data_IF_786448788540
#
_entry.id   IF_786448788540
#
_cell.length_a   1.000
_cell.length_b   1.000
_cell.length_c   1.000
_cell.angle_alpha   90.00
_cell.angle_beta   90.00
_cell.angle_gamma   90.00
#
_symmetry.space_group_name_H-M   'P 1'
#
loop_
_entity.id
_entity.type
_entity.pdbx_description
1 polymer ?
#
# COMPACT_ATOMS: atom_id res chain seq x y z
N UNK A 1 -2.45 33.78 -28.74
CA UNK A 1 -1.93 32.71 -27.97
C UNK A 1 -1.21 32.53 -26.69
N UNK A 2 -1.56 33.34 -25.97
CA UNK A 2 -0.88 33.09 -24.24
C UNK A 2 -2.03 32.43 -23.71
N UNK A 3 -3.54 32.70 -24.31
CA UNK A 3 -4.69 31.33 -23.82
C UNK A 3 -4.49 30.31 -23.96
N UNK A 4 -3.89 30.14 -25.04
CA UNK A 4 -3.99 28.55 -25.39
C UNK A 4 -2.67 27.65 -25.13
N UNK A 5 -1.58 28.57 -24.41
CA UNK A 5 -0.46 28.04 -23.72
C UNK A 5 -0.67 27.78 -22.40
N UNK A 6 -1.58 28.17 -21.75
CA UNK A 6 -2.00 28.54 -20.21
C UNK A 6 -3.10 27.10 -19.93
N UNK A 7 -3.84 26.51 -21.32
CA UNK A 7 -5.02 25.98 -21.12
C UNK A 7 -4.51 24.52 -21.06
N UNK A 8 -2.91 24.26 -22.62
CA UNK A 8 -2.28 23.35 -22.75
C UNK A 8 -1.44 22.93 -21.19
N UNK A 9 -1.52 23.75 -20.54
CA UNK A 9 -0.28 23.46 -19.37
C UNK A 9 -1.25 23.16 -17.73
N UNK A 10 -2.49 23.33 -18.52
CA UNK A 10 -3.18 22.81 -16.99
C UNK A 10 -4.62 21.93 -17.46
N UNK A 11 -4.15 21.04 -18.79
CA UNK A 11 -5.18 20.08 -18.96
C UNK A 11 -4.76 18.99 -19.10
N UNK A 12 -5.21 17.68 -19.26
CA UNK A 12 -4.68 16.40 -19.23
C UNK A 12 -4.94 16.60 -20.85
N UNK A 13 -3.96 15.98 -21.45
CA UNK A 13 -3.78 15.76 -23.06
C UNK A 13 -5.05 14.36 -23.78
N UNK A 14 -5.01 13.55 -22.53
CA UNK A 14 -5.68 12.23 -23.00
C UNK A 14 -7.35 12.46 -22.82
N UNK A 15 -7.40 13.36 -21.73
CA UNK A 15 -8.46 12.94 -20.91
C UNK A 15 -9.63 14.46 -21.16
N UNK A 16 -8.45 15.44 -21.16
CA UNK A 16 -9.43 17.10 -21.44
C UNK A 16 -9.90 17.24 -20.00
N UNK A 17 -9.98 16.79 -19.02
CA UNK A 17 -10.27 17.39 -17.86
C UNK A 17 -8.59 18.17 -17.10
N UNK A 18 -8.59 19.19 -16.30
CA UNK A 18 -7.69 19.53 -15.48
C UNK A 18 -6.21 18.34 -15.44
N UNK A 19 -5.23 18.74 -15.88
CA UNK A 19 -4.19 17.62 -15.02
C UNK A 19 -3.74 18.58 -13.30
N UNK A 20 -2.83 17.24 -12.65
CA UNK A 20 -3.01 17.84 -11.60
C UNK A 20 -2.04 18.98 -11.10
N UNK A 21 -1.54 19.39 -11.79
CA UNK A 21 -1.17 21.35 -11.39
C UNK A 21 -2.27 22.14 -11.98
N UNK A 22 -3.10 22.13 -12.91
CA UNK A 22 -4.28 22.80 -12.99
C UNK A 22 -5.40 22.87 -11.87
N UNK A 23 -5.91 21.17 -11.72
CA UNK A 23 -6.60 20.67 -10.46
C UNK A 23 -6.34 21.68 -9.34
N UNK A 24 -4.84 21.72 -9.11
CA UNK A 24 -4.26 21.97 -7.65
C UNK A 24 -4.41 23.42 -7.55
N UNK A 25 -4.28 24.20 -8.89
CA UNK A 25 -4.11 25.64 -9.06
C UNK A 25 -5.09 26.21 -8.44
N UNK A 26 -6.34 25.33 -8.97
CA UNK A 26 -7.76 25.84 -9.02
C UNK A 26 -8.82 25.63 -7.20
N UNK A 27 -8.31 24.60 -6.48
CA UNK A 27 -8.62 23.90 -5.62
C UNK A 27 -7.72 24.82 -4.96
N UNK A 28 -6.37 25.43 -4.44
CA UNK A 28 -5.87 26.50 -3.64
C UNK A 28 -6.28 27.69 -3.51
N UNK A 29 -6.93 28.31 -5.08
CA UNK A 29 -7.64 29.81 -4.86
C UNK A 29 -8.97 29.49 -4.29
N UNK A 30 -9.97 28.65 -4.85
CA UNK A 30 -10.98 28.59 -3.78
C UNK A 30 -11.04 28.01 -2.78
N UNK A 31 -10.10 27.38 -1.65
CA UNK A 31 -10.10 27.17 -0.88
C UNK A 31 -9.27 28.80 0.18
N UNK A 32 -8.09 29.43 -0.91
CA UNK A 32 -8.17 30.63 -0.16
C UNK A 32 -8.90 32.00 -0.59
N UNK A 33 -9.86 31.73 -1.55
CA UNK A 33 -10.73 32.85 -0.91
C UNK A 33 -11.65 32.83 -0.44
N UNK A 34 -12.08 31.63 0.06
CA UNK A 34 -13.61 31.39 0.74
C UNK A 34 -12.79 30.79 2.09
N UNK A 35 -12.32 30.66 3.36
CA UNK A 35 -11.97 29.54 3.94
C UNK A 35 -13.24 29.04 4.66
N UNK A 36 -13.94 29.82 4.85
CA UNK A 36 -15.33 29.12 5.52
C UNK A 36 -16.43 28.51 4.71
N UNK A 37 -16.06 28.49 3.49
CA UNK A 37 -16.98 27.87 2.34
C UNK A 37 -16.70 26.32 2.44
N UNK A 38 -17.93 25.61 2.50
CA UNK A 38 -18.11 24.63 2.89
C UNK A 38 -17.82 23.79 1.29
N UNK A 39 -16.60 22.90 0.71
CA UNK A 39 -16.77 21.94 0.17
C UNK A 39 -15.78 20.69 0.16
N UNK A 40 -16.81 19.64 -1.04
CA UNK A 40 -16.34 18.20 -0.44
C UNK A 40 -15.08 17.59 -1.97
N UNK A 41 -14.36 17.06 -1.16
CA UNK A 41 -12.84 16.95 -2.47
C UNK A 41 -12.99 15.34 -2.61
N UNK A 42 -12.99 14.65 -3.68
CA UNK A 42 -12.87 13.10 -3.68
C UNK A 42 -11.77 12.68 -4.73
N UNK A 43 -11.40 11.22 -4.59
CA UNK A 43 -10.28 11.10 -5.29
C UNK A 43 -11.15 9.53 -5.61
N UNK A 44 -10.63 9.39 -7.07
CA UNK A 44 -11.44 8.48 -7.62
C UNK A 44 -10.16 7.44 -8.31
N UNK A 45 -10.72 6.53 -8.28
CA UNK A 45 -9.07 4.96 -8.94
C UNK A 45 -9.98 3.96 -9.78
N UNK A 46 -9.65 3.45 -11.03
CA UNK A 46 -10.29 2.71 -11.95
C UNK A 46 -9.73 1.33 -11.12
N UNK A 47 -10.27 0.31 -10.85
CA UNK A 47 -9.99 -0.46 -9.79
C UNK A 47 -9.80 -1.70 -10.97
N UNK A 48 -8.67 -2.54 -11.07
CA UNK A 48 -8.08 -3.46 -11.45
C UNK A 48 -7.48 -2.79 -12.89
N UNK A 49 -7.53 -1.57 -12.95
CA UNK A 49 -6.68 -1.00 -14.28
C UNK A 49 -5.31 -1.72 -14.90
N UNK A 50 -4.97 -2.10 -14.02
CA UNK A 50 -3.16 -2.92 -14.79
C UNK A 50 -4.27 -4.07 -15.33
N UNK A 51 -4.99 -4.62 -14.60
CA UNK A 51 -5.73 -6.07 -15.55
C UNK A 51 -6.68 -5.53 -17.02
N UNK A 52 -7.02 -4.23 -16.84
CA UNK A 52 -7.26 -4.18 -18.10
C UNK A 52 -6.20 -3.41 -18.89
N UNK A 53 -5.20 -3.39 -19.05
CA UNK A 53 -3.89 -2.67 -19.94
C UNK A 53 -3.30 -4.05 -19.93
N UNK A 54 -3.38 -5.30 -19.13
CA UNK A 54 -2.30 -6.10 -19.35
C UNK A 54 -3.67 -6.94 -20.02
N UNK A 55 -4.40 -7.06 -20.10
CA UNK A 55 -5.94 -8.37 -21.08
C UNK A 55 -5.90 -7.74 -22.05
N UNK A 56 -6.49 -6.26 -22.53
CA UNK A 56 -6.76 -5.92 -23.63
C UNK A 56 -5.61 -4.86 -24.53
N UNK A 57 -4.66 -4.50 -23.69
CA UNK A 57 -3.57 -3.13 -24.34
C UNK A 57 -3.82 -1.92 -23.68
N UNK A 58 -2.98 -1.32 -23.81
CA UNK A 58 -2.85 -0.05 -23.32
C UNK A 58 -3.77 1.21 -23.99
N UNK A 59 -3.79 0.56 -25.26
CA UNK A 59 -4.85 1.39 -26.40
C UNK A 59 -6.47 1.17 -26.10
N UNK A 60 -6.60 0.17 -24.56
CA UNK A 60 -8.34 -0.02 -24.37
C UNK A 60 -8.32 0.78 -22.98
N UNK A 61 -7.05 0.48 -22.07
CA UNK A 61 -6.95 1.44 -20.59
C UNK A 61 -6.84 3.08 -21.35
N UNK A 62 -6.67 3.29 -22.48
CA UNK A 62 -6.77 4.54 -22.70
C UNK A 62 -8.19 5.03 -22.81
N UNK A 63 -9.32 4.15 -23.68
CA UNK A 63 -10.47 4.10 -23.88
C UNK A 63 -11.22 4.47 -22.51
N UNK A 64 -10.70 3.21 -21.39
CA UNK A 64 -11.71 3.60 -20.01
C UNK A 64 -11.20 4.74 -19.35
N UNK A 65 -9.92 5.54 -19.44
CA UNK A 65 -10.14 6.75 -18.88
C UNK A 65 -10.35 7.90 -18.98
N UNK A 66 -10.31 8.02 -20.92
CA UNK A 66 -11.46 8.73 -21.34
C UNK A 66 -13.06 8.41 -21.02
N UNK A 67 -13.12 7.06 -21.09
CA UNK A 67 -14.66 6.75 -20.93
C UNK A 67 -15.07 7.23 -19.31
N UNK A 68 -13.96 7.24 -18.54
CA UNK A 68 -14.41 7.87 -16.90
C UNK A 68 -14.26 8.98 -17.17
N UNK A 69 -13.48 9.97 -17.95
CA UNK A 69 -13.91 11.36 -17.48
C UNK A 69 -14.49 12.11 -18.57
N UNK A 70 -15.34 11.46 -19.82
CA UNK A 70 -16.81 11.65 -20.09
C UNK A 70 -17.85 12.00 -19.09
N UNK A 71 -17.60 10.79 -18.66
CA UNK A 71 -18.78 9.87 -17.44
C UNK A 71 -18.79 11.60 -16.20
N UNK A 72 -17.72 11.80 -15.91
CA UNK A 72 -17.63 12.86 -14.90
C UNK A 72 -18.11 14.12 -15.51
N UNK A 73 -17.68 13.82 -16.59
CA UNK A 73 -17.79 15.87 -17.49
C UNK A 73 -19.57 15.70 -17.66
N UNK A 74 -20.02 14.87 -17.95
CA UNK A 74 -21.62 14.27 -18.16
C UNK A 74 -22.31 14.41 -17.00
N UNK A 75 -22.01 14.63 -15.56
CA UNK A 75 -22.66 13.39 -14.42
C UNK A 75 -22.57 14.67 -13.40
N UNK A 76 -21.35 15.33 -13.30
CA UNK A 76 -21.02 16.24 -12.42
C UNK A 76 -20.99 17.81 -12.91
N UNK A 77 -21.83 18.50 -12.12
CA UNK A 77 -22.00 20.17 -12.33
C UNK A 77 -21.30 20.73 -12.81
N UNK A 78 -21.57 21.78 -13.63
CA UNK A 78 -20.22 22.88 -14.30
C UNK A 78 -19.67 23.80 -13.55
N UNK A 79 -19.97 23.80 -12.25
CA UNK A 79 -18.83 24.27 -11.13
C UNK A 79 -18.23 23.51 -10.49
N UNK A 80 -18.26 22.11 -10.74
CA UNK A 80 -17.38 21.16 -10.18
C UNK A 80 -16.21 20.82 -11.12
N UNK A 81 -14.80 20.92 -10.03
CA UNK A 81 -13.67 21.16 -10.86
C UNK A 81 -13.05 19.65 -10.91
N UNK A 82 -12.92 18.98 -12.20
CA UNK A 82 -12.63 17.66 -12.53
C UNK A 82 -11.00 17.42 -12.46
N UNK A 83 -10.28 16.64 -12.29
CA UNK A 83 -8.82 16.41 -12.57
C UNK A 83 -8.97 14.86 -12.64
N UNK A 84 -7.28 14.67 -13.60
CA UNK A 84 -6.57 13.77 -13.14
C UNK A 84 -5.43 14.11 -12.87
N UNK A 85 -5.05 13.37 -11.53
CA UNK A 85 -3.41 13.30 -10.46
C UNK A 85 -2.61 12.44 -12.10
N UNK A 86 -2.80 11.72 -13.03
CA UNK A 86 -2.13 10.81 -13.70
C UNK A 86 -2.27 9.30 -13.42
N UNK A 87 -2.10 8.22 -14.54
CA UNK A 87 -2.28 6.85 -14.64
C UNK A 87 -3.82 6.85 -14.56
N UNK A 88 -4.41 6.26 -13.10
CA UNK A 88 -5.93 5.96 -13.17
C UNK A 88 -6.45 6.45 -11.88
N UNK A 89 -5.60 7.72 -11.34
CA UNK A 89 -6.29 8.56 -10.67
C UNK A 89 -7.24 9.73 -10.67
N UNK A 90 -8.10 9.90 -10.35
CA UNK A 90 -8.86 10.72 -10.18
C UNK A 90 -9.40 12.13 -9.93
N UNK A 91 -9.69 12.99 -9.60
CA UNK A 91 -10.19 14.00 -9.20
C UNK A 91 -11.57 14.38 -9.08
N UNK A 92 -12.35 15.52 -7.63
CA UNK A 92 -13.46 15.74 -7.72
C UNK A 92 -13.64 17.09 -6.61
N UNK A 93 -13.47 18.55 -6.77
CA UNK A 93 -13.89 19.40 -6.19
C UNK A 93 -15.19 19.44 -6.50
N UNK A 94 -15.97 19.21 -5.44
CA UNK A 94 -17.31 20.55 -5.76
C UNK A 94 -17.69 21.22 -4.55
N UNK A 95 -17.62 22.46 -4.86
CA UNK A 95 -17.94 23.94 -4.43
C UNK A 95 -19.39 24.06 -3.95
N UNK A 96 -19.37 24.51 -2.38
CA UNK A 96 -20.61 24.99 -2.23
C UNK A 96 -21.69 23.90 -1.98
N UNK A 97 -21.29 22.92 -1.80
CA UNK A 97 -21.99 21.38 -1.47
C UNK A 97 -21.78 21.29 0.05
N UNK A 98 -23.00 21.04 0.26
CA UNK A 98 -23.50 20.13 1.56
C UNK A 98 -22.62 19.15 2.26
N UNK A 99 -22.50 18.66 2.99
CA UNK A 99 -21.74 16.97 3.14
C UNK A 99 -22.53 15.95 2.59
N UNK A 100 -24.17 16.31 2.87
CA UNK A 100 -24.96 15.25 2.60
C UNK A 100 -25.14 14.85 0.59
N UNK A 101 -25.24 16.71 0.04
CA UNK A 101 -25.42 16.68 -1.14
C UNK A 101 -24.38 15.92 -2.10
N UNK A 102 -23.16 16.40 -1.58
CA UNK A 102 -22.04 15.53 -2.32
C UNK A 102 -21.91 13.75 -1.63
N UNK A 103 -22.59 13.43 -0.44
CA UNK A 103 -22.55 12.62 -0.72
C UNK A 103 -23.39 11.47 -1.58
N UNK A 104 -24.99 11.92 -1.74
CA UNK A 104 -25.57 11.27 -2.80
C UNK A 104 -25.11 11.29 -3.94
N UNK A 105 -24.64 12.60 -4.43
CA UNK A 105 -24.20 12.35 -6.05
C UNK A 105 -22.99 11.44 -5.78
N UNK A 106 -21.81 11.56 -4.93
CA UNK A 106 -20.79 11.22 -5.31
C UNK A 106 -21.35 9.11 -5.23
N UNK A 107 -21.94 8.44 -4.28
CA UNK A 107 -22.75 7.41 -4.00
C UNK A 107 -24.05 7.18 -5.56
N UNK A 108 -24.02 8.08 -5.97
CA UNK A 108 -24.61 7.83 -7.45
C UNK A 108 -23.92 7.80 -8.66
N UNK A 109 -22.89 8.57 -8.64
CA UNK A 109 -21.72 8.44 -9.48
C UNK A 109 -21.61 7.11 -9.47
N UNK A 110 -20.59 6.59 -8.69
CA UNK A 110 -19.86 5.14 -8.24
C UNK A 110 -20.91 4.19 -8.61
N UNK A 111 -22.41 4.15 -8.42
CA UNK A 111 -23.26 3.29 -8.64
C UNK A 111 -23.48 3.09 -10.36
N UNK A 112 -23.66 4.21 -10.84
CA UNK A 112 -23.30 3.99 -12.63
C UNK A 112 -22.44 3.10 -12.88
N UNK A 113 -23.32 2.25 -14.05
CA UNK A 113 -22.14 1.28 -15.04
C UNK A 113 -21.29 1.97 -15.44
N UNK A 114 -19.90 1.58 -15.75
CA UNK A 114 -18.60 2.15 -16.37
C UNK A 114 -18.30 1.25 -17.72
N UNK A 115 -18.76 2.14 -18.51
CA UNK A 115 -17.93 1.00 -19.54
C UNK A 115 -17.05 1.64 -20.78
N UNK A 116 -16.08 0.60 -21.52
CA UNK A 116 -15.34 1.02 -22.61
C UNK A 116 -15.71 -0.09 -23.39
N UNK A 117 -15.64 0.48 -24.91
CA UNK A 117 -15.81 -0.25 -26.01
C UNK A 117 -14.74 -0.90 -26.37
N UNK A 118 -14.52 -2.51 -26.64
CA UNK A 118 -13.55 -3.19 -27.02
C UNK A 118 -13.54 -4.41 -28.33
N UNK A 119 -13.20 -4.18 -29.10
CA UNK A 119 -13.58 -4.72 -30.55
C UNK A 119 -15.02 -5.10 -30.94
N UNK A 120 -15.97 -4.03 -30.78
CA UNK A 120 -17.35 -3.62 -31.25
C UNK A 120 -17.80 -4.64 -29.80
N UNK A 121 -17.77 -4.44 -28.13
CA UNK A 121 -17.86 -5.07 -27.39
C UNK A 121 -17.52 -4.22 -26.48
N UNK A 122 -18.97 -3.80 -25.55
CA UNK A 122 -18.80 -2.81 -24.46
C UNK A 122 -18.30 -3.88 -23.36
N UNK A 123 -17.02 -3.44 -22.27
CA UNK A 123 -16.65 -4.08 -21.13
C UNK A 123 -17.27 -2.99 -20.13
N UNK A 124 -17.17 -3.40 -19.15
CA UNK A 124 -17.46 -3.15 -18.29
C UNK A 124 -16.36 -3.25 -17.02
N UNK A 125 -16.29 -1.58 -16.08
CA UNK A 125 -14.81 -1.54 -15.01
C UNK A 125 -15.77 -0.74 -13.96
N UNK A 126 -14.62 -1.06 -12.93
CA UNK A 126 -15.64 -0.39 -11.76
C UNK A 126 -14.53 0.79 -11.16
N UNK A 127 -14.88 1.58 -10.20
CA UNK A 127 -14.31 3.12 -9.28
C UNK A 127 -14.47 2.51 -8.11
N UNK A 128 -13.49 2.72 -7.00
CA UNK A 128 -13.14 2.86 -6.02
C UNK A 128 -13.17 4.90 -5.68
N UNK A 129 -13.73 4.83 -4.47
CA UNK A 129 -13.71 6.36 -4.60
C UNK A 129 -13.88 6.78 -2.80
N UNK A 130 -13.14 7.82 -2.61
CA UNK A 130 -12.79 7.97 -1.38
C UNK A 130 -12.79 9.89 -1.07
N UNK A 131 -13.71 9.98 -0.19
CA UNK A 131 -14.22 11.94 -0.07
C UNK A 131 -14.09 12.32 1.16
N UNK A 132 -13.74 13.82 1.82
CA UNK A 132 -13.77 14.42 2.40
C UNK A 132 -14.00 15.59 2.58
N UNK A 133 -14.67 16.33 3.64
CA UNK A 133 -15.42 17.75 3.47
C UNK A 133 -14.09 18.49 4.07
N UNK A 134 -14.60 19.88 3.75
CA UNK A 134 -13.46 21.08 4.19
C UNK A 134 -14.80 22.17 4.49
N UNK A 135 -14.56 22.69 5.77
CA UNK A 135 -13.06 22.70 6.70
C UNK A 135 -13.43 21.55 8.07
N UNK A 136 -13.88 20.22 8.08
CA UNK A 136 -14.82 19.47 8.79
C UNK A 136 -13.40 19.13 8.96
N UNK A 137 -12.79 18.34 8.22
CA UNK A 137 -11.70 17.15 8.70
C UNK A 137 -10.12 18.03 8.11
N UNK A 138 -9.87 19.34 7.73
CA UNK A 138 -9.22 19.66 6.69
C UNK A 138 -9.05 20.55 7.21
N UNK A 139 -8.01 21.88 7.28
CA UNK A 139 -7.22 23.54 7.32
C UNK A 139 -7.11 23.72 6.08
N UNK A 140 -6.55 23.09 4.95
CA UNK A 140 -5.94 23.11 4.13
C UNK A 140 -6.16 22.17 2.78
N UNK A 141 -5.96 22.39 1.51
CA UNK A 141 -6.11 21.78 0.58
C UNK A 141 -5.05 20.09 0.58
N UNK A 142 -4.09 20.09 0.53
CA UNK A 142 -3.49 19.07 0.76
C UNK A 142 -4.17 17.89 2.19
N UNK A 143 -4.53 18.33 3.26
CA UNK A 143 -4.61 18.09 4.24
C UNK A 143 -5.88 17.45 3.64
N UNK A 144 -6.84 18.18 2.93
CA UNK A 144 -8.05 17.64 2.71
C UNK A 144 -8.16 16.29 1.37
N UNK A 145 -6.82 16.60 0.57
CA UNK A 145 -7.27 15.06 0.04
C UNK A 145 -6.45 14.23 0.25
N UNK A 146 -5.53 14.44 1.28
CA UNK A 146 -5.26 13.03 1.84
C UNK A 146 -5.91 12.42 2.96
N UNK A 147 -6.97 13.50 3.51
CA UNK A 147 -8.33 12.72 4.09
C UNK A 147 -9.35 11.77 2.74
N UNK A 148 -9.51 12.47 1.82
CA UNK A 148 -9.72 11.55 0.63
C UNK A 148 -9.20 10.11 -0.09
N UNK A 149 -7.74 10.33 0.21
CA UNK A 149 -6.48 9.71 -0.15
C UNK A 149 -7.24 8.16 0.51
N UNK A 150 -7.28 8.82 2.14
CA UNK A 150 -7.08 7.98 3.19
C UNK A 150 -8.37 6.91 3.68
N UNK A 151 -9.08 7.82 2.74
CA UNK A 151 -11.09 6.95 2.25
C UNK A 151 -10.95 6.29 0.95
N UNK A 152 -10.64 6.16 0.30
CA UNK A 152 -10.02 5.53 -0.79
C UNK A 152 -9.56 4.33 -0.62
N UNK A 153 -8.56 4.25 0.22
CA UNK A 153 -7.63 3.41 0.46
C UNK A 153 -8.16 2.29 1.14
N UNK A 154 -9.16 2.66 1.92
CA UNK A 154 -9.84 1.90 2.91
C UNK A 154 -11.19 0.93 2.15
N UNK A 155 -11.47 1.83 0.83
CA UNK A 155 -12.99 0.70 -0.22
C UNK A 155 -11.73 0.12 -0.47
N UNK A 156 -10.30 0.44 -1.33
CA UNK A 156 -9.87 -0.65 -1.98
C UNK A 156 -9.47 -2.10 -0.91
N UNK A 157 -9.27 -2.01 -0.06
CA UNK A 157 -8.86 -2.75 0.89
C UNK A 157 -10.10 -3.96 1.41
N UNK A 158 -11.46 -2.85 1.59
CA UNK A 158 -12.52 -3.80 1.67
C UNK A 158 -13.43 -4.31 0.25
N UNK A 159 -12.65 -4.51 -0.50
CA UNK A 159 -13.45 -5.58 -1.94
C UNK A 159 -13.47 -4.31 -3.18
N UNK A 160 -13.55 -3.07 -3.15
CA UNK A 160 -13.05 -2.41 -4.18
C UNK A 160 -14.64 -1.92 -4.80
N UNK A 161 -14.99 -1.04 -5.74
CA UNK A 161 -16.06 -0.84 -6.47
C UNK A 161 -16.78 -0.62 -5.38
N UNK A 162 -16.66 1.03 -4.69
CA UNK A 162 -17.68 1.66 -3.75
C UNK A 162 -17.08 3.17 -3.73
N UNK A 163 -17.75 3.48 -2.57
CA UNK A 163 -17.54 5.05 -2.22
C UNK A 163 -17.81 4.78 -0.54
N UNK A 164 -16.88 5.99 -0.12
CA UNK A 164 -16.75 6.24 1.57
C UNK A 164 -16.19 7.36 1.98
N UNK A 165 -16.94 7.96 2.54
CA UNK A 165 -16.50 8.91 3.30
C UNK A 165 -15.35 9.07 4.51
N UNK A 166 -14.29 10.11 4.47
CA UNK A 166 -13.40 10.34 5.65
C UNK A 166 -14.17 10.64 7.07
N UNK A 167 -13.71 9.37 7.80
CA UNK A 167 -14.18 9.47 9.13
C UNK A 167 -12.77 9.44 10.19
N UNK A 168 -12.81 10.62 11.10
CA UNK A 168 -11.48 10.67 11.88
C UNK A 168 -10.94 9.84 12.48
N UNK A 169 -9.53 9.10 12.15
CA UNK A 169 -8.94 7.66 12.57
C UNK A 169 -8.83 7.52 11.92
N UNK A 170 -9.20 7.16 10.22
CA UNK A 170 -9.05 6.47 9.34
C UNK A 170 -7.35 6.34 8.25
N UNK A 171 -7.03 7.92 8.21
CA UNK A 171 -5.36 7.83 8.35
C UNK A 171 -4.98 6.87 9.14
N UNK A 172 -4.67 6.95 10.93
CA UNK A 172 -4.28 5.91 11.37
C UNK A 172 -4.53 4.54 11.39
N UNK A 173 -5.48 4.11 10.89
CA UNK A 173 -5.82 2.67 10.06
C UNK A 173 -5.17 2.11 8.96
N UNK A 174 -5.19 3.13 7.96
CA UNK A 174 -4.86 3.30 6.82
C UNK A 174 -2.57 3.34 6.90
N UNK A 175 -2.59 4.24 7.76
CA UNK A 175 -1.00 4.23 8.44
C UNK A 175 -0.64 2.55 8.90
N UNK A 176 -1.57 2.34 10.08
CA UNK A 176 -1.60 0.16 10.65
C UNK A 176 -1.60 -0.61 9.30
N UNK A 177 -1.95 -0.38 8.35
CA UNK A 177 -2.43 -1.43 7.27
C UNK A 177 -1.32 -0.78 6.39
N UNK A 178 -0.84 0.01 5.72
CA UNK A 178 0.77 -0.39 5.43
C UNK A 178 1.68 -1.38 5.70
N UNK A 179 1.05 -1.69 7.28
CA UNK A 179 1.22 -3.01 7.83
C UNK A 179 1.22 -4.13 6.83
N UNK A 180 -0.46 -4.11 6.57
CA UNK A 180 -0.93 -5.23 5.88
C UNK A 180 -0.74 -5.49 4.31
N UNK A 181 -0.51 -4.49 3.21
CA UNK A 181 0.40 -4.62 2.35
C UNK A 181 1.81 -5.37 2.41
N UNK A 182 2.33 -4.99 3.94
CA UNK A 182 3.90 -5.63 4.10
C UNK A 182 3.51 -7.18 4.58
N UNK A 183 2.40 -7.69 5.32
CA UNK A 183 1.62 -8.60 5.57
C UNK A 183 1.79 -9.91 4.12
N UNK A 184 0.89 -8.94 3.45
CA UNK A 184 0.03 -10.03 1.99
C UNK A 184 1.62 -10.08 1.38
N UNK A 185 3.01 -9.22 1.33
CA UNK A 185 4.10 -9.56 0.90
C UNK A 185 5.08 -10.64 1.56
N UNK A 186 5.17 -10.23 2.21
CA UNK A 186 5.65 -11.41 3.50
C UNK A 186 5.23 -12.75 3.39
N UNK A 187 3.74 -13.04 3.50
CA UNK A 187 3.13 -14.38 3.29
C UNK A 187 3.33 -14.82 2.07
N UNK A 188 3.44 -14.15 0.81
CA UNK A 188 4.10 -14.41 -0.47
C UNK A 188 5.14 -14.37 -1.05
N UNK A 189 6.53 -14.07 0.09
CA UNK A 189 7.52 -14.47 -0.25
C UNK A 189 8.05 -15.95 -0.25
N UNK A 190 8.69 -15.84 -1.19
CA UNK A 190 9.43 -17.66 -1.65
C UNK A 190 10.52 -17.79 -0.01
N UNK A 191 10.20 -18.02 1.16
CA UNK A 191 11.10 -18.59 1.91
C UNK A 191 10.36 -18.04 3.84
N UNK A 192 11.12 -19.06 4.41
CA UNK A 192 10.65 -18.38 6.18
C UNK A 192 11.52 -16.91 6.39
N UNK A 193 10.38 -16.70 6.91
CA UNK A 193 10.65 -14.70 7.37
C UNK A 193 10.56 -14.69 8.53
N UNK A 194 11.14 -13.55 9.10
CA UNK A 194 10.79 -13.31 10.66
C UNK A 194 11.13 -11.02 10.27
N UNK A 195 10.69 -11.03 11.67
CA UNK A 195 10.84 -9.46 12.01
C UNK A 195 11.25 -9.09 13.19
N UNK A 196 12.35 -8.67 13.84
CA UNK A 196 12.74 -8.64 15.18
C UNK A 196 13.27 -6.91 15.50
N UNK A 197 13.11 -6.79 16.33
CA UNK A 197 14.02 -5.98 17.31
C UNK A 197 15.67 -5.55 17.39
N UNK A 198 16.05 -4.72 16.50
CA UNK A 198 17.51 -4.73 16.41
C UNK A 198 18.36 -4.18 17.47
N UNK A 199 18.06 -4.80 18.76
CA UNK A 199 18.59 -4.11 19.96
C UNK A 199 19.50 -5.56 20.45
N UNK A 200 20.39 -4.91 21.25
CA UNK A 200 21.51 -6.04 22.17
C UNK A 200 20.86 -6.45 23.21
N UNK A 201 20.30 -5.77 23.74
CA UNK A 201 18.98 -5.60 25.47
C UNK A 201 17.94 -6.00 24.64
N UNK A 202 17.04 -6.06 24.11
CA UNK A 202 15.82 -6.44 23.43
C UNK A 202 15.46 -6.60 22.03
N UNK A 203 15.78 -7.83 21.78
CA UNK A 203 15.29 -8.60 20.75
C UNK A 203 14.20 -9.24 20.03
N UNK A 204 12.86 -8.58 20.69
CA UNK A 204 11.51 -8.57 20.22
C UNK A 204 11.24 -9.23 19.10
N UNK A 205 10.43 -10.08 18.81
CA UNK A 205 9.68 -11.05 17.85
C UNK A 205 8.46 -10.11 17.61
N UNK A 206 8.47 -9.50 16.39
CA UNK A 206 7.18 -8.95 15.76
C UNK A 206 6.36 -9.47 14.96
N UNK A 207 6.56 -10.37 14.01
CA UNK A 207 6.53 -11.25 12.87
C UNK A 207 6.92 -12.45 12.20
N UNK A 208 6.43 -13.31 11.67
CA UNK A 208 7.02 -14.26 11.33
C UNK A 208 5.87 -14.59 10.51
N UNK A 209 6.20 -15.46 8.78
CA UNK A 209 5.35 -15.04 8.31
C UNK A 209 5.03 -17.18 7.92
N UNK A 210 3.73 -17.33 7.21
CA UNK A 210 3.70 -19.01 7.52
C UNK A 210 4.53 -19.84 6.99
N UNK A 211 5.51 -19.28 5.93
CA UNK A 211 6.72 -20.52 5.74
C UNK A 211 7.27 -20.49 6.45
N UNK A 212 7.86 -19.44 7.48
CA UNK A 212 8.72 -19.89 9.02
C UNK A 212 8.22 -20.07 9.76
N UNK A 213 6.99 -20.25 10.22
CA UNK A 213 6.08 -21.42 11.22
C UNK A 213 6.06 -22.50 10.97
N UNK A 214 5.50 -23.00 9.28
CA UNK A 214 5.38 -24.31 8.93
C UNK A 214 6.97 -24.58 9.33
N UNK A 215 8.23 -24.46 9.01
CA UNK A 215 9.72 -24.58 8.59
C UNK A 215 10.04 -25.27 10.17
N UNK A 216 9.77 -24.22 10.63
CA UNK A 216 10.00 -24.39 11.93
C UNK A 216 8.67 -24.62 12.97
N UNK A 217 7.85 -25.68 12.83
CA UNK A 217 6.89 -26.26 13.42
C UNK A 217 5.94 -25.90 14.22
N UNK A 218 5.38 -24.49 14.33
CA UNK A 218 4.70 -23.53 15.49
C UNK A 218 3.54 -23.34 14.66
N UNK A 219 1.98 -23.93 15.11
CA UNK A 219 1.21 -23.69 14.99
C UNK A 219 0.68 -23.28 14.07
N UNK A 220 0.78 -21.64 15.11
CA UNK A 220 0.17 -20.47 14.53
C UNK A 220 1.61 -19.29 15.38
N UNK A 221 1.42 -17.78 15.32
CA UNK A 221 2.23 -16.63 15.80
C UNK A 221 1.91 -16.36 17.49
N UNK A 222 0.67 -17.05 18.11
CA UNK A 222 0.65 -17.25 19.78
C UNK A 222 1.92 -18.37 20.26
N UNK A 223 1.54 -19.53 19.45
CA UNK A 223 2.75 -20.71 19.84
C UNK A 223 4.24 -20.31 19.66
N UNK A 224 4.27 -19.57 18.72
CA UNK A 224 5.60 -18.94 18.61
C UNK A 224 5.83 -17.78 19.52
N UNK A 225 4.99 -17.12 19.46
CA UNK A 225 5.36 -16.19 20.97
C UNK A 225 5.40 -16.45 22.47
N UNK A 226 4.41 -17.60 22.37
CA UNK A 226 4.65 -18.25 23.87
C UNK A 226 5.87 -19.06 24.56
N UNK A 227 6.54 -19.69 23.37
CA UNK A 227 7.52 -20.98 23.11
C UNK A 227 8.54 -20.21 23.24
N UNK A 228 8.93 -19.20 22.90
CA UNK A 228 10.46 -18.33 22.26
C UNK A 228 9.82 -17.39 23.44
N UNK A 229 9.23 -17.00 24.10
CA UNK A 229 8.75 -15.72 24.80
C UNK A 229 9.11 -14.19 24.45
N UNK A 230 8.75 -14.34 23.31
CA UNK A 230 8.78 -13.16 22.06
C UNK A 230 10.55 -12.74 21.83
N UNK A 231 11.36 -13.47 22.22
CA UNK A 231 12.88 -13.23 21.98
C UNK A 231 13.25 -14.36 20.61
N UNK A 232 14.37 -12.99 19.95
CA UNK A 232 14.82 -13.98 18.61
C UNK A 232 15.86 -14.99 19.37
N UNK A 233 16.50 -14.84 20.48
CA UNK A 233 18.05 -15.70 20.94
C UNK A 233 16.72 -16.44 21.51
N UNK A 234 15.63 -16.97 21.88
CA UNK A 234 15.15 -18.19 22.02
C UNK A 234 15.37 -19.12 20.89
N UNK A 235 15.00 -18.67 19.88
CA UNK A 235 14.79 -19.86 18.57
C UNK A 235 16.22 -20.10 18.15
N UNK A 236 17.57 -19.38 18.65
CA UNK A 236 19.01 -19.99 18.48
C UNK A 236 19.06 -20.89 19.57
N UNK A 237 19.64 -21.83 19.49
CA UNK A 237 20.38 -22.76 20.29
C UNK A 237 20.90 -22.71 20.93
N UNK A 238 20.87 -23.26 22.60
CA UNK A 238 21.65 -22.62 23.62
C UNK A 238 22.99 -22.35 24.12
N UNK A 239 23.60 -23.33 23.08
CA UNK A 239 25.29 -23.41 23.42
C UNK A 239 25.65 -22.53 22.32
N UNK A 240 24.74 -21.96 21.12
CA UNK A 240 25.22 -21.01 20.31
C UNK A 240 24.84 -19.73 20.56
N UNK A 241 23.70 -19.49 20.97
CA UNK A 241 23.18 -18.07 21.45
C UNK A 241 24.75 -16.81 21.04
N UNK A 242 25.24 -17.01 22.66
CA UNK A 242 26.59 -15.99 22.48
C UNK A 242 27.41 -15.99 21.73
N UNK A 243 27.91 -16.94 20.76
CA UNK A 243 28.48 -17.08 19.53
C UNK A 243 27.71 -16.16 18.33
N UNK A 244 26.39 -16.27 18.58
CA UNK A 244 25.45 -16.40 17.08
C UNK A 244 25.37 -14.75 17.43
N UNK A 245 25.17 -13.85 18.36
CA UNK A 245 24.75 -12.56 18.34
C UNK A 245 26.19 -11.94 18.51
N UNK A 246 27.31 -12.36 19.23
CA UNK A 246 28.27 -11.69 18.73
C UNK A 246 29.07 -11.45 17.45
N UNK A 247 28.24 -12.79 16.65
CA UNK A 247 28.39 -12.61 14.97
C UNK A 247 27.48 -11.60 14.27
N UNK A 248 26.37 -11.86 14.62
CA UNK A 248 25.67 -10.91 14.25
C UNK A 248 26.00 -9.49 14.74
N UNK A 249 26.53 -8.94 15.84
CA UNK A 249 26.71 -7.47 15.85
C UNK A 249 27.64 -7.20 15.06
N UNK A 250 29.05 -7.90 15.24
CA UNK A 250 30.52 -7.84 14.56
C UNK A 250 30.37 -7.11 13.24
N UNK A 251 29.19 -8.12 12.18
CA UNK A 251 29.12 -7.66 11.30
C UNK A 251 28.10 -6.58 10.87
N UNK A 252 26.82 -5.66 11.72
CA UNK A 252 26.72 -4.53 11.72
C UNK A 252 27.63 -3.46 12.16
N UNK A 253 28.12 -3.84 13.26
CA UNK A 253 29.86 -2.57 13.79
C UNK A 253 30.26 -2.69 12.74
N UNK A 254 30.83 -3.63 11.96
CA UNK A 254 31.92 -3.37 11.08
C UNK A 254 31.01 -2.72 9.62
N UNK A 255 29.98 -1.71 9.63
CA UNK A 255 29.67 -1.23 8.55
C UNK A 255 28.15 -1.96 7.95
N UNK A 256 28.10 -3.46 7.61
CA UNK A 256 27.80 -4.21 6.80
C UNK A 256 25.93 -3.77 7.54
N UNK A 257 24.97 -3.42 6.45
CA UNK A 257 23.74 -3.36 6.86
C UNK A 257 22.87 -4.53 6.64
N UNK A 258 23.74 -5.74 6.35
CA UNK A 258 22.74 -7.11 5.84
C UNK A 258 23.88 -8.12 6.62
N UNK A 259 23.31 -9.13 7.47
CA UNK A 259 24.34 -9.92 7.88
C UNK A 259 23.84 -11.76 6.98
N UNK A 260 24.99 -12.68 7.29
CA UNK A 260 24.69 -14.23 7.01
C UNK A 260 25.16 -15.28 8.05
N UNK A 261 24.49 -15.87 8.68
CA UNK A 261 24.83 -16.52 9.99
C UNK A 261 24.09 -18.01 9.60
N UNK A 262 24.97 -19.19 10.09
CA UNK A 262 24.42 -20.36 9.82
C UNK A 262 24.11 -20.94 11.42
N UNK A 263 23.21 -21.00 11.85
CA UNK A 263 23.15 -21.24 13.41
C UNK A 263 21.80 -22.76 13.13
N UNK A 264 21.76 -23.13 14.32
CA UNK A 264 20.76 -24.56 14.82
C UNK A 264 19.56 -23.86 15.08
N UNK A 265 18.08 -23.71 14.15
CA UNK A 265 17.23 -23.08 14.97
C UNK A 265 16.34 -24.00 15.62
N UNK A 266 15.88 -23.69 16.50
CA UNK A 266 14.67 -24.25 17.21
C UNK A 266 13.76 -24.32 17.26
N UNK A 267 13.10 -25.56 17.08
CA UNK A 267 11.69 -26.27 16.37
C UNK A 267 10.66 -25.47 17.49
N UNK A 268 9.15 -25.69 16.92
CA UNK A 268 8.00 -25.94 18.28
C UNK A 268 8.61 -27.30 19.20
N UNK A 269 9.17 -28.42 18.70
CA UNK A 269 8.94 -29.82 19.26
C UNK A 269 9.96 -29.92 20.05
N UNK A 270 11.15 -29.09 19.88
CA UNK A 270 12.27 -28.89 20.91
C UNK A 270 13.51 -30.09 19.80
N UNK A 271 13.10 -30.01 18.48
CA UNK A 271 14.29 -30.46 17.70
C UNK A 271 14.92 -29.21 17.07
N UNK A 272 15.92 -29.26 16.38
CA UNK A 272 16.93 -28.37 15.83
C UNK A 272 17.12 -28.62 14.42
N UNK A 273 17.05 -27.44 14.06
CA UNK A 273 17.06 -27.47 12.51
C UNK A 273 18.56 -26.68 11.58
N UNK A 274 19.39 -27.27 11.20
CA UNK A 274 20.56 -26.38 10.63
C UNK A 274 19.50 -24.93 9.28
N UNK A 275 20.28 -23.99 9.90
CA UNK A 275 19.61 -23.11 8.97
C UNK A 275 20.63 -22.08 8.52
N UNK A 276 21.01 -21.50 7.19
CA UNK A 276 21.09 -19.76 7.03
C UNK A 276 20.29 -19.04 7.11
N UNK A 277 20.69 -18.24 8.31
CA UNK A 277 19.73 -16.79 7.82
C UNK A 277 20.53 -15.51 7.48
N UNK A 278 19.66 -14.65 6.27
CA UNK A 278 20.04 -13.48 5.85
C UNK A 278 19.22 -12.59 6.24
N UNK A 279 20.19 -11.55 7.51
CA UNK A 279 19.36 -10.58 8.03
C UNK A 279 19.65 -9.21 7.29
N UNK A 280 18.55 -8.20 7.13
CA UNK A 280 19.02 -6.78 7.24
C UNK A 280 18.26 -5.39 8.15
N UNK A 281 19.51 -5.30 8.59
CA UNK A 281 18.61 -3.62 9.41
C UNK A 281 17.72 -2.86 8.69
N UNK A 282 16.60 -2.63 8.47
CA UNK A 282 15.95 -1.75 8.09
C UNK A 282 15.62 -0.65 9.13
N UNK A 283 15.33 0.88 9.67
CA UNK A 283 15.00 2.05 10.30
C UNK A 283 13.43 2.04 10.31
N UNK A 284 11.99 1.32 10.61
CA UNK A 284 10.86 1.74 11.09
C UNK A 284 10.47 2.60 11.90
N UNK A 285 9.69 3.16 11.20
CA UNK A 285 8.93 4.63 11.86
C UNK A 285 8.55 4.14 13.31
N UNK A 286 7.59 3.27 13.36
CA UNK A 286 7.07 2.93 14.99
C UNK A 286 7.70 2.05 15.63
N UNK A 287 8.89 1.71 15.33
CA UNK A 287 9.62 0.67 15.99
C UNK A 287 11.24 0.32 16.19
N UNK A 288 11.53 1.44 15.45
CA UNK A 288 12.96 2.16 15.51
C UNK A 288 13.63 0.99 14.37
N UNK A 289 14.71 0.61 15.12
CA UNK A 289 15.89 -0.04 14.03
C UNK A 289 15.13 -2.14 14.13
N UNK A 290 14.88 -2.70 13.03
CA UNK A 290 14.53 -3.70 13.40
C UNK A 290 15.22 -4.44 12.40
N UNK A 291 15.21 -5.77 12.49
CA UNK A 291 16.11 -6.89 11.38
C UNK A 291 15.10 -7.49 10.16
N UNK A 292 15.01 -7.76 9.32
CA UNK A 292 14.18 -8.49 8.30
C UNK A 292 14.99 -9.39 8.15
N UNK A 293 14.60 -10.68 8.41
CA UNK A 293 15.59 -12.12 8.39
C UNK A 293 14.65 -13.11 7.35
N UNK A 294 15.13 -13.91 6.08
CA UNK A 294 15.21 -14.92 5.50
C UNK A 294 15.87 -16.03 6.08
N UNK A 295 15.03 -16.73 6.59
CA UNK A 295 15.89 -18.71 6.79
C UNK A 295 15.73 -19.64 5.69
N UNK A 296 16.64 -19.83 5.39
CA UNK A 296 17.01 -21.28 4.74
C UNK A 296 17.36 -22.28 5.12
N UNK A 297 16.52 -23.51 4.79
CA UNK A 297 17.13 -24.79 5.37
C UNK A 297 18.57 -25.29 4.58
N UNK A 298 19.55 -25.35 5.41
CA UNK A 298 21.18 -25.50 4.94
C UNK A 298 20.85 -27.04 4.10
N UNK A 299 20.17 -28.13 4.88
CA UNK A 299 20.61 -29.55 3.85
C UNK A 299 19.73 -29.38 2.98
N UNK A 300 18.56 -28.71 2.59
CA UNK A 300 17.48 -28.73 1.88
C UNK A 300 18.67 -27.94 0.68
N UNK A 301 18.94 -26.84 0.39
CA UNK A 301 19.90 -25.98 -0.41
C UNK A 301 21.48 -27.04 -0.33
N UNK A 302 21.78 -27.82 0.40
CA UNK A 302 23.12 -28.38 -0.25
C UNK A 302 22.78 -29.85 -0.87
N UNK A 303 21.66 -30.10 -1.02
CA UNK A 303 21.23 -31.41 -1.48
C UNK A 303 20.82 -30.81 -3.17
N UNK A 304 20.15 -29.91 -3.21
CA UNK A 304 19.91 -29.15 -4.27
C UNK A 304 21.05 -28.76 -5.30
N UNK A 305 21.88 -28.20 -4.70
CA UNK A 305 22.89 -27.88 -5.26
C UNK A 305 23.83 -28.99 -5.95
N UNK A 306 24.20 -30.17 -5.10
CA UNK A 306 24.82 -31.57 -5.17
C UNK A 306 24.74 -31.90 -6.64
N UNK A 307 23.32 -31.88 -6.49
CA UNK A 307 22.63 -32.72 -7.44
C UNK A 307 22.71 -32.02 -9.11
N UNK A 308 22.73 -30.90 -8.69
CA UNK A 308 22.83 -29.92 -9.86
C UNK A 308 24.37 -29.69 -10.75
N UNK A 309 25.13 -29.89 -9.78
CA UNK A 309 26.81 -29.36 -10.35
C UNK A 309 27.52 -30.90 -10.31
N UNK A 310 26.72 -32.08 -10.33
CA UNK A 310 27.60 -33.39 -10.21
C UNK A 310 27.55 -33.68 -11.68
N UNK A 311 27.05 -33.01 -12.60
CA UNK A 311 26.73 -33.55 -14.07
C UNK A 311 27.80 -33.03 -14.89
#
# INVERSE_FOLDING_TARGET
HKNKYKILARTDSLTNIYNRYGFDELAEKIISKNPQTHFVAALLDIDDFKFINDIYGHSYGDRALKSLADSMKAFFPSDAILGRNGGDEFCVLLPNYTFEKAEAQLQQFTSLPKTFSCRGREQQFYISLGYAEYPTFASNRSQLMRCADAALYEIKLHGKNGCMAYKEGLELRARKQLGFAFKDISENLPGAFIIYRADKEDDELFYANQEFLHMAGYKDMDELFRLTKKSFRNLIREDEQKKIEASIWKQIDNGNENDYIHFHLRRADGAYLPVLDHGRIVESQQYGKVFYVLFMDWEDMNSHYSEKFSG
#
